data_IF_853976973308
#
_entry.id   IF_853976973308
#
_cell.length_a   1.000
_cell.length_b   1.000
_cell.length_c   1.000
_cell.angle_alpha   90.00
_cell.angle_beta   90.00
_cell.angle_gamma   90.00
#
_symmetry.space_group_name_H-M   'P 1'
#
loop_
_entity.id
_entity.type
_entity.pdbx_description
1 polymer ?
#
# COMPACT_ATOMS: atom_id res chain seq x y z
N UNK A 1 -3.74 -45.80 27.34
CA UNK A 1 -4.56 -43.86 27.10
C UNK A 1 -3.69 -43.30 27.55
N UNK A 2 -2.50 -42.98 26.13
CA UNK A 2 -1.85 -41.69 25.83
C UNK A 2 -1.69 -41.53 24.13
N UNK A 3 -2.08 -42.39 23.46
CA UNK A 3 -2.31 -42.15 21.88
C UNK A 3 -3.30 -41.42 21.40
N UNK A 4 -4.63 -41.00 22.29
CA UNK A 4 -5.18 -40.46 22.24
C UNK A 4 -4.45 -38.42 22.47
N UNK A 5 -3.93 -38.88 23.56
CA UNK A 5 -3.45 -36.87 24.16
C UNK A 5 -2.54 -36.77 23.03
N UNK A 6 -1.53 -36.86 22.12
CA UNK A 6 -0.77 -36.53 21.66
C UNK A 6 -1.42 -35.94 20.04
N UNK A 7 -2.49 -36.84 19.82
CA UNK A 7 -3.32 -36.48 18.30
C UNK A 7 -3.81 -35.11 18.85
N UNK A 8 -4.69 -34.89 19.99
CA UNK A 8 -5.12 -33.68 20.34
C UNK A 8 -4.63 -32.36 20.49
N UNK A 9 -3.12 -32.93 21.03
CA UNK A 9 -2.08 -31.31 21.11
C UNK A 9 -1.50 -31.24 19.78
N UNK A 10 -1.49 -32.18 18.83
CA UNK A 10 -0.67 -31.82 17.42
C UNK A 10 -2.13 -31.37 16.78
N UNK A 11 -3.35 -31.71 16.70
CA UNK A 11 -4.31 -31.37 15.68
C UNK A 11 -4.79 -29.29 16.48
N UNK A 12 -4.83 -29.62 17.69
CA UNK A 12 -5.13 -28.02 17.76
C UNK A 12 -3.50 -26.96 17.87
N UNK A 13 -2.65 -27.43 17.55
CA UNK A 13 -1.54 -26.85 17.08
C UNK A 13 -1.37 -26.97 15.74
N UNK A 14 -1.79 -27.53 14.70
CA UNK A 14 -2.22 -27.52 13.23
C UNK A 14 -3.47 -26.52 13.00
N UNK A 15 -4.63 -26.62 13.64
CA UNK A 15 -5.54 -25.90 13.25
C UNK A 15 -5.31 -24.00 13.77
N UNK A 16 -4.40 -23.74 14.81
CA UNK A 16 -3.91 -22.47 15.34
C UNK A 16 -3.07 -22.18 13.91
N UNK A 17 -2.44 -22.91 13.29
CA UNK A 17 -1.82 -22.49 12.11
C UNK A 17 -1.87 -21.93 10.78
N UNK A 18 -3.17 -23.00 10.74
CA UNK A 18 -4.21 -22.46 9.50
C UNK A 18 -4.96 -21.42 9.56
N UNK A 19 -5.41 -21.11 10.85
CA UNK A 19 -6.01 -19.87 11.03
C UNK A 19 -5.49 -18.53 11.42
N UNK A 20 -4.11 -18.83 11.54
CA UNK A 20 -2.92 -17.56 11.82
C UNK A 20 -2.91 -17.15 10.26
N UNK A 21 -2.45 -18.02 9.55
CA UNK A 21 -2.19 -17.83 7.97
C UNK A 21 -3.41 -17.59 6.86
N UNK A 22 -4.38 -17.64 7.08
CA UNK A 22 -5.76 -16.85 6.73
C UNK A 22 -5.49 -15.49 7.19
N UNK A 23 -5.87 -15.45 8.09
CA UNK A 23 -5.91 -13.98 8.61
C UNK A 23 -5.14 -13.07 7.79
N UNK A 24 -3.72 -13.87 8.61
CA UNK A 24 -2.35 -12.64 7.30
C UNK A 24 -2.64 -12.68 6.59
N UNK A 25 -3.15 -13.21 5.60
CA UNK A 25 -3.67 -13.19 3.97
C UNK A 25 -4.33 -12.24 3.58
N UNK A 26 -5.91 -12.30 5.02
CA UNK A 26 -6.87 -11.02 4.40
C UNK A 26 -6.10 -9.37 4.90
N UNK A 27 -4.95 -9.46 5.61
CA UNK A 27 -4.78 -8.18 6.05
C UNK A 27 -3.49 -7.99 4.93
N UNK A 28 -2.74 -8.69 4.22
CA UNK A 28 -2.20 -7.92 3.24
C UNK A 28 -2.77 -7.75 2.26
N UNK A 29 -4.22 -8.86 1.94
CA UNK A 29 -4.89 -8.27 0.64
C UNK A 29 -5.33 -7.08 0.88
N UNK A 30 -5.99 -6.33 2.18
CA UNK A 30 -5.88 -4.75 2.62
C UNK A 30 -4.87 -4.01 2.21
N UNK A 31 -3.76 -4.08 2.87
CA UNK A 31 -2.61 -3.50 2.50
C UNK A 31 -1.99 -3.32 1.27
N UNK A 32 -2.26 -4.12 0.34
CA UNK A 32 -2.14 -4.21 -1.23
C UNK A 32 -3.00 -3.34 -1.83
N UNK A 33 -4.92 -3.76 -1.43
CA UNK A 33 -5.75 -2.20 -2.13
C UNK A 33 -5.41 -1.09 -1.51
N UNK A 34 -4.81 -0.67 -0.39
CA UNK A 34 -4.22 0.51 0.06
C UNK A 34 -3.04 0.89 -0.85
N UNK A 35 -2.04 0.03 -1.01
CA UNK A 35 -0.91 0.91 -1.88
C UNK A 35 -1.42 0.87 -3.57
N UNK A 36 -2.56 -0.04 -4.44
CA UNK A 36 -3.13 0.35 -5.25
C UNK A 36 -3.43 1.63 -5.72
N UNK A 37 -4.80 2.16 -4.01
CA UNK A 37 -5.24 3.14 -4.21
C UNK A 37 -4.25 4.73 -3.90
N UNK A 38 -3.17 4.72 -3.05
CA UNK A 38 -2.29 5.06 -3.40
C UNK A 38 -1.12 5.60 -5.05
N UNK A 39 -0.71 4.46 -5.72
CA UNK A 39 -0.46 4.48 -6.43
C UNK A 39 -1.41 5.46 -7.73
N UNK A 40 -2.77 4.84 -7.90
CA UNK A 40 -3.68 5.82 -8.63
C UNK A 40 -3.58 7.27 -8.36
N UNK A 41 -3.16 7.66 -6.79
CA UNK A 41 -3.39 8.90 -6.33
C UNK A 41 -2.02 10.13 -7.24
N UNK A 42 -1.11 8.86 -6.67
CA UNK A 42 0.39 9.46 -7.18
C UNK A 42 -0.16 9.38 -9.07
N UNK A 43 -0.41 8.74 -9.98
CA UNK A 43 -0.72 8.88 -10.73
C UNK A 43 -1.84 10.05 -11.35
N UNK A 44 -2.45 10.20 -10.66
CA UNK A 44 -3.87 11.66 -11.11
C UNK A 44 -2.99 12.99 -10.69
N UNK A 45 -1.82 13.18 -9.27
CA UNK A 45 -1.22 13.85 -9.22
C UNK A 45 -0.36 14.15 -10.16
N UNK A 46 0.60 12.89 -10.46
CA UNK A 46 1.44 13.36 -11.84
C UNK A 46 0.57 14.30 -13.44
N UNK A 47 -1.07 13.56 -13.73
CA UNK A 47 -1.52 13.91 -14.64
C UNK A 47 -1.85 15.34 -14.09
N UNK A 48 -1.85 15.76 -13.28
CA UNK A 48 -2.25 17.28 -12.52
C UNK A 48 -1.33 18.17 -13.25
N UNK A 49 -0.30 17.94 -12.75
CA UNK A 49 0.94 18.53 -12.88
C UNK A 49 1.54 18.69 -14.41
N UNK A 50 1.01 17.54 -15.29
CA UNK A 50 1.07 17.70 -16.66
C UNK A 50 0.04 18.43 -17.09
N UNK A 51 -1.28 18.37 -16.53
CA UNK A 51 -2.40 19.97 -16.84
C UNK A 51 -1.50 20.79 -17.07
N UNK A 52 -0.90 21.64 -15.97
CA UNK A 52 -0.51 22.66 -15.21
C UNK A 52 0.65 23.31 -16.75
N UNK A 53 1.59 22.37 -17.30
CA UNK A 53 2.38 22.54 -17.83
C UNK A 53 2.25 22.94 -19.25
N UNK A 54 1.12 21.84 -19.38
CA UNK A 54 0.41 21.87 -20.38
C UNK A 54 -0.33 23.11 -21.24
N UNK A 55 -0.60 23.90 -19.85
CA UNK A 55 -1.91 25.22 -19.92
C UNK A 55 -0.87 26.56 -19.96
N UNK A 56 0.09 26.24 -18.99
CA UNK A 56 1.29 27.44 -18.92
C UNK A 56 1.81 27.71 -20.52
N UNK A 57 2.59 26.34 -21.20
CA UNK A 57 2.86 26.45 -22.54
C UNK A 57 1.76 26.96 -23.86
N UNK A 58 0.42 26.65 -23.53
CA UNK A 58 -0.18 27.14 -24.51
C UNK A 58 -0.65 28.81 -24.11
N UNK A 59 -0.28 29.05 -23.11
CA UNK A 59 -0.84 30.70 -22.63
C UNK A 59 0.59 31.06 -22.58
N UNK A 60 1.72 30.99 -22.88
CA UNK A 60 2.68 31.18 -22.59
C UNK A 60 3.23 32.21 -21.39
N UNK A 61 2.37 31.81 -20.27
CA UNK A 61 2.97 31.63 -18.53
C UNK A 61 4.07 30.61 -18.11
N UNK A 62 4.05 32.00 -17.39
CA UNK A 62 5.66 30.47 -16.32
C UNK A 62 4.42 29.61 -15.40
N UNK A 63 5.39 28.44 -15.35
CA UNK A 63 4.59 27.58 -14.27
C UNK A 63 4.04 27.85 -12.93
N UNK A 64 2.68 27.12 -12.31
CA UNK A 64 2.53 27.55 -11.02
C UNK A 64 3.05 26.68 -10.27
N UNK A 65 4.43 27.73 -9.86
CA UNK A 65 4.90 26.29 -8.57
C UNK A 65 3.83 25.97 -7.53
N UNK A 66 3.97 27.49 -6.95
CA UNK A 66 2.85 27.48 -5.85
C UNK A 66 1.59 26.36 -5.71
N UNK A 67 1.52 25.87 -7.06
CA UNK A 67 0.41 25.05 -6.92
C UNK A 67 0.74 23.67 -7.15
N UNK A 68 1.97 23.68 -7.65
CA UNK A 68 2.64 22.45 -8.02
C UNK A 68 3.86 21.77 -7.21
N UNK A 69 4.28 22.25 -6.16
CA UNK A 69 5.14 21.87 -5.50
C UNK A 69 4.19 21.18 -4.14
N UNK A 70 3.03 21.44 -3.55
CA UNK A 70 2.43 20.69 -2.61
C UNK A 70 1.38 19.36 -3.56
N UNK A 71 2.05 19.63 -4.66
CA UNK A 71 1.09 17.92 -5.33
C UNK A 71 2.57 17.31 -5.41
N UNK A 72 3.58 17.66 -5.27
CA UNK A 72 4.83 16.82 -5.21
C UNK A 72 5.22 16.58 -4.05
N UNK A 73 4.98 17.13 -2.93
CA UNK A 73 4.90 17.01 -1.60
C UNK A 73 4.63 15.36 -1.37
N UNK A 74 3.08 15.84 -1.46
CA UNK A 74 1.56 14.51 -1.65
C UNK A 74 2.10 13.21 -2.40
N UNK A 75 2.59 13.09 -3.73
CA UNK A 75 3.11 12.57 -4.43
C UNK A 75 4.45 11.60 -3.55
N UNK A 76 5.42 12.42 -2.92
CA UNK A 76 6.59 12.21 -1.99
C UNK A 76 5.91 11.39 -0.80
N UNK A 77 4.87 12.12 -0.49
CA UNK A 77 4.21 11.43 1.27
C UNK A 77 3.91 10.45 0.34
N UNK A 78 3.24 9.98 -0.43
CA UNK A 78 2.51 8.58 -0.71
C UNK A 78 3.82 7.25 -1.07
N UNK A 79 4.30 7.75 -1.24
CA UNK A 79 5.55 6.73 -1.90
C UNK A 79 6.05 6.31 -0.83
N UNK A 80 6.69 7.30 0.34
CA UNK A 80 7.26 6.74 1.79
C UNK A 80 5.86 5.64 2.15
N UNK A 81 4.90 6.00 2.19
CA UNK A 81 3.65 5.38 2.59
C UNK A 81 3.91 3.62 1.81
N UNK A 82 3.82 3.76 0.38
CA UNK A 82 3.69 2.71 -0.33
C UNK A 82 5.02 1.67 0.60
N UNK A 83 6.53 2.71 0.87
CA UNK A 83 7.40 1.91 1.41
C UNK A 83 7.50 1.33 2.40
N UNK A 84 6.87 1.77 3.54
CA UNK A 84 6.43 1.67 4.73
C UNK A 84 5.07 -0.06 4.83
N UNK A 85 4.33 0.26 3.93
CA UNK A 85 3.10 -1.01 3.89
C UNK A 85 3.85 -2.43 3.29
N UNK A 86 4.95 -1.58 2.06
CA UNK A 86 5.95 -3.09 1.77
C UNK A 86 6.42 -3.69 2.82
N UNK A 87 6.89 -2.86 3.57
CA UNK A 87 7.91 -3.01 4.55
C UNK A 87 6.81 -4.03 5.82
N UNK A 88 5.76 -3.98 6.17
CA UNK A 88 4.81 -4.33 6.84
C UNK A 88 4.36 -5.85 6.61
N UNK A 89 4.12 -5.82 4.66
CA UNK A 89 3.64 -7.26 4.19
C UNK A 89 4.87 -7.99 4.50
N UNK A 90 6.15 -7.61 4.13
CA UNK A 90 7.34 -8.44 4.45
C UNK A 90 7.36 -9.11 5.51
N UNK A 91 7.37 -8.33 6.79
CA UNK A 91 7.06 -8.55 7.91
C UNK A 91 6.14 -9.76 8.37
N UNK A 92 5.03 -10.10 7.39
CA UNK A 92 3.89 -10.79 7.85
C UNK A 92 3.80 -12.25 7.08
N UNK A 93 4.67 -12.20 5.79
CA UNK A 93 4.92 -13.14 5.27
C UNK A 93 5.71 -14.17 5.06
#
# INVERSE_FOLDING_TARGET
MSMFKDFGEKAKKTAKKVGEKSSDMVEVGKLKVKISQLEDDIRRSKTEIGQYFYESYINQTEMPEDKIQPICEAIKDNYQEIEEINEKIQRII
#
